data_IF_040413022392
#
_entry.id   IF_040413022392
#
_cell.length_a   1.000
_cell.length_b   1.000
_cell.length_c   1.000
_cell.angle_alpha   90.00
_cell.angle_beta   90.00
_cell.angle_gamma   90.00
#
_symmetry.space_group_name_H-M   'P 1'
#
loop_
_entity.id
_entity.type
_entity.pdbx_description
1 polymer ?
#
# COMPACT_ATOMS: atom_id res chain seq x y z
N UNK A 1 18.94 11.13 -4.73
CA UNK A 1 18.32 9.90 -5.10
C UNK A 1 17.21 9.45 -3.47
N UNK A 2 17.66 9.39 -2.38
CA UNK A 2 16.78 9.73 -1.36
C UNK A 2 15.82 10.56 -1.48
N UNK A 3 16.46 11.62 -1.72
CA UNK A 3 14.73 13.02 -1.30
C UNK A 3 13.66 12.86 -2.30
N UNK A 4 14.05 12.36 -3.99
CA UNK A 4 13.15 11.55 -4.43
C UNK A 4 12.32 10.54 -4.54
N UNK A 5 12.47 10.13 -3.72
CA UNK A 5 11.46 8.84 -3.62
C UNK A 5 10.72 9.02 -1.97
N UNK A 6 11.48 10.07 -1.24
CA UNK A 6 10.59 10.47 -0.09
C UNK A 6 9.39 11.67 -0.63
N UNK A 7 9.89 12.70 -1.28
CA UNK A 7 9.05 13.17 -2.19
C UNK A 7 7.97 12.41 -2.91
N UNK A 8 8.44 11.47 -3.30
CA UNK A 8 7.21 10.87 -4.25
C UNK A 8 5.63 10.26 -3.76
N UNK A 9 6.65 10.15 -2.26
CA UNK A 9 5.59 9.18 -1.37
C UNK A 9 5.04 10.25 -0.68
N UNK A 10 5.83 11.08 0.16
CA UNK A 10 4.92 12.50 0.45
C UNK A 10 3.57 13.17 -0.27
N UNK A 11 4.05 12.85 -1.93
CA UNK A 11 3.51 13.89 -2.79
C UNK A 11 2.39 13.33 -3.07
N UNK A 12 2.48 11.74 -3.44
CA UNK A 12 1.61 10.88 -3.57
C UNK A 12 0.19 10.55 -2.47
N UNK A 13 0.89 10.70 -1.26
CA UNK A 13 0.16 11.10 0.19
C UNK A 13 -1.10 11.96 0.60
N UNK A 14 -0.37 12.97 -0.20
CA UNK A 14 -1.17 14.33 -0.78
C UNK A 14 -2.45 14.64 -1.35
N UNK A 15 -2.64 14.13 -2.26
CA UNK A 15 -3.29 14.36 -3.49
C UNK A 15 -3.83 13.53 -4.12
N UNK A 16 -3.75 12.29 -4.17
CA UNK A 16 -4.44 11.36 -4.75
C UNK A 16 -5.97 11.16 -4.40
N UNK A 17 -6.78 11.90 -5.36
CA UNK A 17 -8.59 11.93 -5.53
C UNK A 17 -8.36 10.78 -6.90
N UNK A 18 -9.20 9.83 -6.34
CA UNK A 18 -9.44 8.87 -7.14
C UNK A 18 -10.56 9.66 -7.89
N UNK A 19 -10.28 9.00 -8.90
CA UNK A 19 -11.04 9.60 -10.12
C UNK A 19 -12.78 9.00 -9.53
N UNK A 20 -13.74 10.28 -9.57
CA UNK A 20 -14.94 9.93 -9.70
C UNK A 20 -16.00 9.91 -10.42
N UNK A 21 -16.61 8.36 -10.09
CA UNK A 21 -17.58 8.41 -11.10
C UNK A 21 -17.23 7.73 -12.37
N UNK A 22 -16.02 6.60 -12.67
CA UNK A 22 -15.82 6.28 -13.35
C UNK A 22 -16.03 4.87 -13.52
N UNK A 23 -16.23 3.63 -14.37
CA UNK A 23 -16.95 2.24 -14.50
C UNK A 23 -14.72 1.75 -14.74
N UNK A 24 -13.99 2.47 -14.69
CA UNK A 24 -12.62 2.44 -14.96
C UNK A 24 -11.80 2.27 -13.61
N UNK A 25 -11.51 0.81 -13.41
CA UNK A 25 -10.37 0.79 -12.19
C UNK A 25 -9.15 1.68 -12.70
N UNK A 26 -8.73 2.80 -12.03
CA UNK A 26 -7.38 3.33 -12.13
C UNK A 26 -6.38 2.13 -11.40
N UNK A 27 -5.08 1.55 -12.39
CA UNK A 27 -4.56 0.99 -12.09
C UNK A 27 -3.23 1.98 -11.71
N UNK A 28 -2.26 1.28 -10.75
CA UNK A 28 -0.97 2.09 -10.45
C UNK A 28 -0.09 0.41 -10.14
N UNK A 29 1.15 0.33 -10.98
CA UNK A 29 2.22 -0.83 -10.58
C UNK A 29 3.00 0.02 -9.54
N UNK A 30 3.71 -0.61 -8.38
CA UNK A 30 4.38 -0.40 -7.08
C UNK A 30 4.99 -1.77 -7.33
N UNK A 31 6.95 -0.85 -6.79
CA UNK A 31 7.58 -2.02 -6.83
C UNK A 31 8.51 -1.04 -5.34
N UNK A 32 8.41 -2.35 -4.57
CA UNK A 32 9.05 -1.80 -3.02
C UNK A 32 10.64 -2.89 -3.22
N UNK A 33 11.48 -2.40 -2.99
CA UNK A 33 12.95 -3.18 -2.14
C UNK A 33 12.62 -3.84 -0.54
N UNK A 34 12.76 -4.69 -0.26
CA UNK A 34 13.10 -5.21 1.21
C UNK A 34 14.15 -4.74 1.63
N UNK A 35 14.65 -4.45 3.29
CA UNK A 35 15.40 -3.64 4.24
C UNK A 35 16.84 -4.42 3.29
N UNK A 36 17.95 -3.70 3.14
CA UNK A 36 19.17 -4.15 2.97
C UNK A 36 19.86 -3.52 4.11
N UNK A 37 20.85 -3.66 4.56
CA UNK A 37 21.89 -3.56 5.69
C UNK A 37 22.24 -1.78 5.67
N UNK A 38 21.96 -1.12 6.75
CA UNK A 38 22.08 0.31 6.92
C UNK A 38 21.26 1.15 5.96
N UNK A 39 19.70 0.57 5.33
CA UNK A 39 19.03 1.72 4.78
C UNK A 39 17.54 1.89 5.49
N UNK A 40 17.59 3.03 5.71
CA UNK A 40 16.04 3.08 6.00
C UNK A 40 15.13 3.12 5.25
N UNK A 41 14.79 1.96 4.20
CA UNK A 41 14.30 2.65 3.21
C UNK A 41 12.78 2.13 3.21
N UNK A 42 11.76 2.80 2.24
CA UNK A 42 10.37 2.36 1.71
C UNK A 42 10.50 1.03 1.58
N UNK A 43 10.20 0.08 2.26
CA UNK A 43 10.17 -1.32 2.06
C UNK A 43 8.59 -1.35 2.09
N UNK A 44 8.07 -0.22 2.69
CA UNK A 44 6.96 -0.43 2.95
C UNK A 44 5.82 1.06 3.01
N UNK A 45 4.42 1.21 2.68
CA UNK A 45 3.88 2.67 3.16
C UNK A 45 3.60 2.62 4.71
N UNK A 46 2.66 3.31 4.43
CA UNK A 46 2.46 3.95 5.79
C UNK A 46 0.98 3.47 5.75
N UNK A 47 0.50 3.58 7.34
CA UNK A 47 -1.25 3.37 7.77
C UNK A 47 -1.19 4.08 6.83
N UNK A 48 -3.00 3.74 6.06
CA UNK A 48 -3.39 4.49 5.44
C UNK A 48 -4.85 3.79 5.11
N UNK A 49 -6.11 4.84 4.69
CA UNK A 49 -7.44 4.47 4.72
C UNK A 49 -8.11 4.69 3.37
N UNK A 50 -8.80 4.12 2.84
CA UNK A 50 -9.12 4.60 1.16
C UNK A 50 -10.67 4.80 1.71
N UNK A 51 -11.41 6.07 1.89
CA UNK A 51 -12.80 6.85 2.06
C UNK A 51 -13.40 6.53 0.56
N UNK A 52 -14.63 6.58 1.13
CA UNK A 52 -15.36 6.68 0.09
C UNK A 52 -17.28 7.01 0.53
N UNK A 53 -18.25 7.45 -0.15
CA UNK A 53 -19.33 7.55 0.40
C UNK A 53 -19.99 6.46 0.16
N UNK A 54 -19.90 5.74 -1.17
CA UNK A 54 -20.79 4.51 -1.84
C UNK A 54 -19.09 4.19 -2.97
N UNK A 55 -19.28 2.55 -2.71
CA UNK A 55 -17.78 1.96 -3.22
C UNK A 55 -16.48 1.84 -3.06
N UNK A 56 -15.70 2.04 -3.48
CA UNK A 56 -14.44 2.53 -3.51
C UNK A 56 -13.38 1.56 -2.99
N UNK A 57 -12.43 2.07 -2.39
CA UNK A 57 -11.64 0.70 -1.44
C UNK A 57 -10.52 0.27 -2.51
N UNK A 58 -9.66 -0.98 -2.57
CA UNK A 58 -8.64 -0.73 -3.49
C UNK A 58 -8.40 -2.35 -3.60
N UNK A 59 -8.03 -2.73 -4.80
CA UNK A 59 -7.68 -4.31 -5.14
C UNK A 59 -6.27 -4.37 -5.04
N UNK A 60 -5.48 -4.78 -4.38
CA UNK A 60 -3.88 -5.49 -4.47
C UNK A 60 -3.96 -6.34 -5.23
N UNK A 61 -2.95 -6.73 -6.62
CA UNK A 61 -2.43 -7.83 -7.26
C UNK A 61 -1.01 -7.77 -6.78
N UNK A 62 -0.81 -9.42 -5.89
CA UNK A 62 1.22 -9.66 -6.15
C UNK A 62 1.21 -9.88 -7.37
N UNK A 63 1.74 -9.50 -8.15
CA UNK A 63 3.10 -10.33 -9.27
C UNK A 63 4.11 -10.12 -9.06
N UNK A 64 5.15 -10.04 -8.25
CA UNK A 64 6.65 -10.54 -8.27
C UNK A 64 6.54 -10.27 -6.65
N UNK A 65 7.86 -11.00 -6.43
CA UNK A 65 8.76 -11.08 -5.27
C UNK A 65 7.87 -11.43 -3.78
N UNK A 66 7.75 -10.77 -2.59
CA UNK A 66 6.84 -11.57 -1.42
C UNK A 66 7.25 -9.92 -0.59
N UNK A 67 5.54 -10.17 -0.35
CA UNK A 67 5.28 -8.43 0.94
C UNK A 67 4.16 -9.21 1.79
N UNK A 68 4.04 -7.89 2.64
CA UNK A 68 3.38 -8.09 3.31
C UNK A 68 1.90 -7.29 3.09
N UNK A 69 1.02 -7.78 4.05
CA UNK A 69 -0.12 -6.34 4.09
C UNK A 69 -0.61 -6.98 5.33
N UNK A 70 -1.32 -6.05 6.07
CA UNK A 70 -2.16 -6.14 7.78
C UNK A 70 -2.96 -5.35 7.69
N UNK A 71 -3.68 -5.32 8.02
CA UNK A 71 -5.19 -4.46 8.79
C UNK A 71 -5.14 -4.47 9.99
N UNK A 72 -5.42 -2.73 10.29
CA UNK A 72 -5.11 -2.50 12.07
C UNK A 72 -6.14 -3.47 12.69
N UNK A 73 -5.20 -4.07 14.20
CA UNK A 73 -5.18 -4.98 14.87
C UNK A 73 -5.63 -6.44 14.39
N UNK A 74 -5.38 -6.74 13.42
CA UNK A 74 -5.37 -7.85 12.95
C UNK A 74 -3.26 -8.53 12.50
N UNK A 75 -3.13 -9.75 12.04
CA UNK A 75 -2.12 -10.23 11.99
C UNK A 75 -1.78 -10.03 10.36
N UNK A 76 -0.06 -9.65 10.35
CA UNK A 76 0.01 -9.34 9.06
C UNK A 76 0.13 -10.45 7.99
N UNK A 77 -0.22 -10.52 6.77
CA UNK A 77 -0.32 -11.48 5.70
C UNK A 77 0.26 -11.95 4.95
N UNK A 78 1.47 -12.45 4.58
CA UNK A 78 2.32 -12.74 3.60
C UNK A 78 1.25 -12.77 2.04
N UNK A 79 2.54 -12.29 1.69
CA UNK A 79 1.61 -12.23 -0.27
C UNK A 79 2.68 -12.67 -1.68
N UNK A 80 2.31 -13.32 -2.05
CA UNK A 80 2.94 -13.71 -3.30
C UNK A 80 2.55 -13.60 -4.46
N UNK A 81 3.14 -13.91 -5.40
CA UNK A 81 2.83 -13.58 -7.01
C UNK A 81 1.17 -14.13 -6.93
N UNK A 82 0.33 -13.65 -7.41
CA UNK A 82 -1.24 -14.46 -8.06
C UNK A 82 -1.61 -13.87 -6.55
N UNK A 83 -1.75 -13.71 -5.67
CA UNK A 83 -2.31 -13.19 -4.90
C UNK A 83 -2.96 -12.07 -4.66
N UNK A 84 -4.48 -12.03 -4.40
CA UNK A 84 -5.03 -10.72 -4.38
C UNK A 84 -6.13 -10.53 -3.36
N UNK A 85 -5.58 -9.29 -2.57
CA UNK A 85 -6.31 -9.00 -1.85
C UNK A 85 -7.40 -7.92 -2.07
N UNK A 86 -8.93 -8.09 -1.68
CA UNK A 86 -9.54 -6.76 -1.48
C UNK A 86 -9.51 -5.59 -0.18
N UNK A 87 -9.45 -4.61 -0.44
CA UNK A 87 -9.50 -3.73 0.45
C UNK A 87 -10.46 -2.95 0.82
N UNK A 88 -11.69 -3.06 1.40
CA UNK A 88 -12.73 -2.21 1.56
C UNK A 88 -12.71 -1.05 1.85
N UNK A 89 -13.42 0.06 1.57
CA UNK A 89 -12.93 1.08 1.92
C UNK A 89 -13.18 1.55 3.70
N UNK A 90 -12.79 2.00 4.31
CA UNK A 90 -12.82 2.59 5.75
C UNK A 90 -11.85 1.71 6.64
N UNK A 91 -10.89 0.73 6.01
CA UNK A 91 -10.26 -0.61 6.74
C UNK A 91 -9.07 0.06 6.55
N UNK A 92 -8.01 0.50 7.94
CA UNK A 92 -6.53 1.24 8.51
C UNK A 92 -5.89 0.24 7.93
N UNK A 93 -4.98 -0.01 7.43
CA UNK A 93 -3.66 -0.65 6.65
C UNK A 93 -2.52 -0.19 5.75
N UNK A 94 -2.07 -1.34 5.76
CA UNK A 94 -0.35 -0.79 5.44
C UNK A 94 -0.07 -2.67 4.19
N UNK A 95 0.95 -2.22 3.31
CA UNK A 95 1.17 -3.10 2.69
C UNK A 95 2.90 -2.72 2.25
N UNK A 96 3.78 -3.81 1.78
CA UNK A 96 4.82 -3.43 1.17
C UNK A 96 6.13 -4.91 1.46
N UNK A 97 7.23 -4.39 0.64
CA UNK A 97 7.89 -5.89 0.82
C UNK A 97 8.31 -6.33 2.01
N UNK A 98 8.47 -7.65 2.11
CA UNK A 98 9.32 -8.22 3.06
C UNK A 98 10.84 -7.98 3.13
N UNK A 99 11.38 -8.21 3.82
CA UNK A 99 13.05 -7.32 4.52
C UNK A 99 14.03 -8.11 3.72
N UNK A 100 13.68 -8.99 3.05
CA UNK A 100 14.59 -9.70 2.15
C UNK A 100 14.37 -10.07 0.53
N UNK A 101 13.09 -9.29 0.20
CA UNK A 101 12.46 -9.37 -1.15
C UNK A 101 12.41 -8.26 -1.49
N UNK A 102 12.16 -8.03 -3.05
CA UNK A 102 11.42 -7.46 -3.97
C UNK A 102 10.14 -7.72 -3.66
N UNK A 103 8.85 -6.80 -4.17
CA UNK A 103 7.72 -6.54 -3.81
C UNK A 103 7.30 -5.86 -5.14
N UNK A 104 6.39 -6.53 -5.93
CA UNK A 104 6.01 -5.45 -6.95
C UNK A 104 4.55 -6.03 -6.86
N UNK A 105 3.69 -5.36 -7.06
CA UNK A 105 2.15 -5.29 -7.23
C UNK A 105 1.15 -4.44 -8.11
N UNK A 106 0.58 -4.30 -8.54
CA UNK A 106 -0.70 -3.66 -8.84
C UNK A 106 -2.14 -3.22 -7.82
N UNK A 107 -2.43 -2.05 -8.04
CA UNK A 107 -3.36 -1.38 -7.11
C UNK A 107 -4.09 -0.86 -8.10
N UNK A 108 -5.67 -1.46 -7.36
CA UNK A 108 -6.81 -1.20 -8.61
C UNK A 108 -7.38 -0.30 -7.22
N UNK A 109 -7.63 1.27 -8.03
CA UNK A 109 -8.66 2.30 -7.17
C UNK A 109 -9.89 1.72 -7.98
N UNK A 110 -10.63 1.26 -7.08
CA UNK A 110 -12.28 0.66 -6.98
C UNK A 110 -13.13 1.97 -7.67
N UNK A 111 -14.25 2.42 -8.27
CA UNK A 111 -14.41 3.56 -8.13
C UNK A 111 -15.61 3.69 -7.03
N UNK A 112 -16.00 4.66 -6.70
CA UNK A 112 -16.90 5.03 -5.62
C UNK A 112 -17.10 6.79 -5.87
N UNK A 113 -18.09 6.91 -4.86
CA UNK A 113 -18.22 8.50 -5.01
C UNK A 113 -17.45 9.11 -3.58
N UNK A 114 -17.05 10.10 -4.07
CA UNK A 114 -16.15 11.30 -3.04
C UNK A 114 -14.75 10.20 -2.44
N UNK A 115 -14.38 9.41 -3.38
CA UNK A 115 -13.31 8.96 -2.51
C UNK A 115 -12.08 9.81 -2.50
N UNK A 116 -11.30 9.42 -1.10
CA UNK A 116 -10.20 10.22 -0.99
C UNK A 116 -9.36 8.60 -0.34
N UNK A 117 -8.21 9.24 -0.36
CA UNK A 117 -7.06 8.38 0.57
C UNK A 117 -6.51 9.47 1.98
N UNK A 118 -6.41 8.20 3.49
CA UNK A 118 -5.98 9.46 4.30
C UNK A 118 -4.58 8.39 4.88
N UNK A 119 -3.70 9.21 4.81
CA UNK A 119 -2.74 8.79 5.38
C UNK A 119 -2.86 9.07 6.32
N UNK A 120 -1.84 8.28 7.51
CA UNK A 120 -1.89 8.03 8.70
C UNK A 120 -0.01 7.72 9.15
N UNK A 121 0.21 7.43 10.47
CA UNK A 121 1.71 7.30 10.89
C UNK A 121 2.08 6.08 9.96
N UNK A 122 3.53 6.04 10.01
CA UNK A 122 4.53 5.03 10.01
C UNK A 122 3.98 3.75 10.23
N UNK A 123 4.39 2.51 9.53
CA UNK A 123 4.95 1.55 10.52
C UNK A 123 5.81 1.36 11.20
N UNK A 124 6.05 1.38 12.53
CA UNK A 124 7.29 1.27 12.93
C UNK A 124 8.09 -0.27 12.70
N UNK A 125 9.03 0.17 13.19
CA UNK A 125 10.68 -0.93 12.64
C UNK A 125 10.43 -2.26 13.86
N UNK A 126 9.87 -1.75 14.58
CA UNK A 126 9.56 -2.50 15.78
C UNK A 126 8.21 -3.60 15.71
N UNK A 127 7.31 -3.19 14.60
CA UNK A 127 6.43 -3.96 14.02
C UNK A 127 6.65 -4.79 12.94
N UNK A 128 7.39 -3.71 12.05
CA UNK A 128 7.95 -4.42 11.03
C UNK A 128 8.98 -5.77 10.58
N UNK A 129 9.89 -5.23 12.10
CA UNK A 129 10.81 -6.43 12.29
C UNK A 129 10.48 -7.78 12.36
N UNK A 130 9.46 -7.66 13.13
CA UNK A 130 8.60 -9.32 13.72
C UNK A 130 8.42 -10.09 12.74
N UNK A 131 8.16 -9.30 11.50
CA UNK A 131 7.77 -9.83 10.18
C UNK A 131 8.93 -10.76 9.06
N UNK A 132 8.96 -11.76 9.30
CA UNK A 132 10.22 -12.55 8.46
C UNK A 132 10.71 -12.60 7.02
#
# INVERSE_FOLDING_TARGET
MRTKQRNNLAETARHERVAQNTDVYAVKARNYKGLRRGSPVLCRNNWHIHHADKGGGQILVCVAGRGWYQEWGQEARELHPGDVVNIPTGVKHWHGAAADSWFSHLALEVPGENCSNQWLEAVSDAEYSKLG
#
